data_IF_155903126523
#
_entry.id   IF_155903126523
#
_cell.length_a   1.000
_cell.length_b   1.000
_cell.length_c   1.000
_cell.angle_alpha   90.00
_cell.angle_beta   90.00
_cell.angle_gamma   90.00
#
_symmetry.space_group_name_H-M   'P 1'
#
loop_
_entity.id
_entity.type
_entity.pdbx_description
1 polymer ?
#
# COMPACT_ATOMS: atom_id res chain seq x y z
N UNK A 1 2.99 -8.10 -19.23
CA UNK A 1 2.63 -7.20 -17.52
C UNK A 1 1.75 -6.99 -17.98
N UNK A 2 0.27 -7.59 -17.16
CA UNK A 2 -0.96 -6.84 -17.33
C UNK A 2 -1.15 -5.42 -16.58
N UNK A 3 -1.97 -4.44 -16.42
CA UNK A 3 -2.37 -3.53 -15.58
C UNK A 3 -3.48 -3.29 -15.19
N UNK A 4 -3.61 -2.34 -13.72
CA UNK A 4 -5.04 -2.49 -13.35
C UNK A 4 -4.93 -0.70 -13.41
N UNK A 5 -6.49 -0.57 -13.61
CA UNK A 5 -6.55 0.84 -13.00
C UNK A 5 -7.30 1.28 -11.79
N UNK A 6 -6.91 2.69 -11.14
CA UNK A 6 -7.85 3.48 -10.20
C UNK A 6 -9.00 3.57 -10.89
N UNK A 7 -9.62 4.41 -9.77
CA UNK A 7 -11.52 4.49 -9.78
C UNK A 7 -11.46 5.81 -11.06
N UNK A 8 -10.21 6.74 -10.96
CA UNK A 8 -10.20 7.84 -11.74
C UNK A 8 -9.52 7.02 -13.50
N UNK A 9 -8.83 5.75 -13.47
CA UNK A 9 -8.12 5.48 -14.90
C UNK A 9 -6.98 5.82 -14.55
N UNK A 10 -5.92 6.31 -13.46
CA UNK A 10 -4.53 5.54 -13.93
C UNK A 10 -3.94 4.29 -13.83
N UNK A 11 -3.25 4.10 -14.61
CA UNK A 11 -2.89 2.70 -14.60
C UNK A 11 -1.77 2.21 -14.17
N UNK A 12 -1.60 1.11 -13.71
CA UNK A 12 -0.88 0.55 -12.26
C UNK A 12 -0.37 -0.65 -13.31
N UNK A 13 1.04 -1.15 -13.05
CA UNK A 13 1.42 -2.16 -14.17
C UNK A 13 1.99 -3.16 -12.95
N UNK A 14 1.59 -4.38 -13.36
CA UNK A 14 1.58 -5.12 -12.12
C UNK A 14 2.82 -6.58 -12.69
N UNK A 15 3.97 -5.84 -11.54
CA UNK A 15 5.08 -6.30 -12.25
C UNK A 15 5.43 -6.68 -10.76
N UNK A 16 5.07 -7.14 -9.62
CA UNK A 16 5.28 -7.84 -8.58
C UNK A 16 5.76 -6.32 -7.66
N UNK A 17 5.77 -5.39 -8.00
CA UNK A 17 6.45 -4.47 -6.73
C UNK A 17 5.17 -4.16 -6.41
N UNK A 18 5.33 -3.96 -4.82
CA UNK A 18 3.63 -3.63 -4.12
C UNK A 18 3.69 -2.06 -4.22
N UNK A 19 5.24 -1.30 -3.78
CA UNK A 19 5.73 -0.27 -3.63
C UNK A 19 4.66 0.65 -4.80
N UNK A 20 4.90 0.48 -5.89
CA UNK A 20 4.48 1.38 -7.32
C UNK A 20 2.99 1.31 -6.51
N UNK A 21 2.22 0.01 -6.43
CA UNK A 21 0.64 0.17 -6.34
C UNK A 21 0.44 1.15 -5.06
N UNK A 22 1.01 1.14 -4.22
CA UNK A 22 1.00 1.87 -3.09
C UNK A 22 1.19 3.58 -3.01
N UNK A 23 2.23 3.52 -3.85
CA UNK A 23 2.85 5.16 -4.29
C UNK A 23 1.63 5.54 -5.00
N UNK A 24 1.11 5.15 -5.83
CA UNK A 24 -0.07 5.49 -6.83
C UNK A 24 -1.17 5.49 -6.08
N UNK A 25 -2.07 5.01 -5.07
CA UNK A 25 -2.49 5.11 -4.56
C UNK A 25 -2.29 6.19 -3.19
N UNK A 26 -1.25 6.65 -2.85
CA UNK A 26 -1.03 7.33 -2.15
C UNK A 26 -1.24 9.15 -3.20
N UNK A 27 -0.64 9.10 -3.98
CA UNK A 27 -0.71 10.22 -5.10
C UNK A 27 -1.87 10.33 -5.43
N UNK A 28 -3.27 9.38 -5.88
CA UNK A 28 -4.54 9.16 -5.92
C UNK A 28 -5.05 9.75 -5.04
N UNK A 29 -5.41 8.96 -3.72
CA UNK A 29 -6.17 9.71 -2.97
C UNK A 29 -6.23 10.59 -1.57
N UNK A 30 -4.24 10.73 -1.83
CA UNK A 30 -4.31 11.83 -0.60
C UNK A 30 -3.38 13.05 -1.71
N UNK A 31 -2.86 13.56 -2.85
CA UNK A 31 -2.70 14.30 -3.44
C UNK A 31 -3.85 15.16 -4.16
N UNK A 32 -4.71 14.16 -4.38
CA UNK A 32 -5.36 14.38 -5.76
C UNK A 32 -7.21 15.19 -4.80
N UNK A 33 -7.06 15.30 -3.44
CA UNK A 33 -8.31 14.79 -2.83
C UNK A 33 -8.27 16.31 -1.39
N UNK A 34 -6.99 16.54 -1.71
CA UNK A 34 -6.97 18.03 -1.06
C UNK A 34 -7.62 18.76 0.93
N UNK A 35 -7.97 17.80 1.42
CA UNK A 35 -8.18 17.67 2.74
C UNK A 35 -9.29 16.86 3.24
N UNK A 36 -10.57 16.25 2.43
CA UNK A 36 -11.32 15.27 2.60
C UNK A 36 -11.27 13.90 2.75
N UNK A 37 -9.99 13.44 3.26
CA UNK A 37 -9.07 12.01 3.00
C UNK A 37 -10.10 11.62 4.22
N UNK A 38 -11.41 9.92 3.71
CA UNK A 38 -11.91 9.24 4.39
C UNK A 38 -11.33 8.08 4.26
N UNK A 39 -10.83 7.21 5.33
CA UNK A 39 -10.53 6.15 5.24
C UNK A 39 -11.48 5.31 4.91
N UNK A 40 -12.73 5.28 4.54
CA UNK A 40 -13.32 4.59 3.16
C UNK A 40 -13.40 5.04 2.10
N UNK A 41 -12.33 5.83 1.71
CA UNK A 41 -12.10 5.93 0.30
C UNK A 41 -11.07 5.39 -0.25
N UNK A 42 -9.87 5.69 0.87
CA UNK A 42 -8.96 4.73 0.38
C UNK A 42 -9.10 3.19 0.73
N UNK A 43 -10.23 2.82 1.60
CA UNK A 43 -10.43 1.55 1.43
C UNK A 43 -11.44 1.08 0.27
N UNK A 44 -12.22 1.93 -0.34
CA UNK A 44 -13.08 1.62 -1.54
C UNK A 44 -12.08 1.40 -2.54
N UNK A 45 -11.20 2.21 -2.49
CA UNK A 45 -10.11 2.34 -3.56
C UNK A 45 -9.23 1.40 -3.93
N UNK A 46 -8.56 0.42 -2.60
CA UNK A 46 -8.03 -0.58 -2.21
C UNK A 46 -8.73 -1.94 -2.61
N UNK A 47 -10.34 -1.83 -2.63
CA UNK A 47 -11.11 -2.84 -3.27
C UNK A 47 -11.13 -2.52 -4.33
N UNK A 48 -11.36 -1.47 -5.03
CA UNK A 48 -11.76 -1.48 -6.56
C UNK A 48 -10.19 -2.07 -7.49
N UNK A 49 -9.62 -1.53 -6.84
CA UNK A 49 -8.12 -2.53 -7.78
C UNK A 49 -8.04 -4.15 -6.92
N UNK A 50 -7.99 -4.47 -5.93
CA UNK A 50 -8.02 -6.14 -5.65
C UNK A 50 -9.24 -6.95 -6.78
N UNK A 51 -10.28 -6.15 -6.98
CA UNK A 51 -10.91 -7.04 -8.03
C UNK A 51 -10.92 -6.79 -9.46
N UNK A 52 -9.61 -6.41 -9.78
CA UNK A 52 -9.29 -6.35 -11.12
C UNK A 52 -8.20 -7.35 -11.20
N UNK A 53 -7.68 -8.19 -9.74
CA UNK A 53 -6.56 -9.26 -10.01
C UNK A 53 -6.56 -10.15 -10.13
N UNK A 54 -6.11 -10.85 -11.03
CA UNK A 54 -6.50 -12.57 -10.27
C UNK A 54 -6.41 -13.42 -8.94
N UNK A 55 -6.08 -14.65 -9.15
CA UNK A 55 -6.17 -15.05 -7.68
C UNK A 55 -5.09 -15.25 -7.74
N UNK A 56 -3.87 -15.80 -8.24
CA UNK A 56 -2.60 -15.55 -8.30
C UNK A 56 -1.62 -14.30 -8.25
N UNK A 57 -2.22 -13.17 -8.44
CA UNK A 57 -1.61 -11.98 -8.32
C UNK A 57 -1.91 -11.22 -7.09
N UNK A 58 -3.58 -11.51 -6.75
CA UNK A 58 -3.59 -11.46 -5.29
C UNK A 58 -2.91 -11.99 -4.17
N UNK A 59 -2.88 -13.51 -4.48
CA UNK A 59 -1.71 -13.50 -3.73
C UNK A 59 -0.24 -13.00 -3.43
N UNK A 60 0.17 -13.11 -4.61
CA UNK A 60 1.27 -12.87 -4.61
C UNK A 60 1.76 -11.37 -4.18
N UNK A 61 0.86 -9.99 -4.55
CA UNK A 61 1.11 -9.29 -3.69
C UNK A 61 0.18 -9.27 -2.18
N UNK A 62 -0.54 -10.03 -1.74
CA UNK A 62 -0.74 -10.48 -0.33
C UNK A 62 0.51 -10.78 0.51
N UNK A 63 1.19 -11.62 0.24
CA UNK A 63 2.28 -12.29 0.79
C UNK A 63 3.73 -11.28 0.84
N UNK A 64 3.77 -10.14 -0.59
CA UNK A 64 4.76 -9.33 -0.47
C UNK A 64 3.76 -7.94 0.80
N UNK A 65 2.35 -7.43 0.92
CA UNK A 65 2.13 -6.70 2.02
C UNK A 65 2.85 -7.14 3.00
N UNK A 66 2.36 -8.57 3.73
CA UNK A 66 2.60 -8.72 5.03
C UNK A 66 4.05 -9.07 5.16
N UNK A 67 4.93 -9.33 4.42
CA UNK A 67 6.55 -8.99 4.29
C UNK A 67 6.90 -8.05 4.58
N UNK A 68 6.03 -6.40 3.85
CA UNK A 68 6.66 -5.53 4.41
C UNK A 68 6.22 -5.01 5.47
N UNK A 69 5.20 -4.82 5.81
CA UNK A 69 4.64 -5.00 7.33
C UNK A 69 5.20 -5.40 8.33
N UNK A 70 6.06 -6.48 8.37
CA UNK A 70 6.54 -7.38 9.48
C UNK A 70 8.01 -6.67 9.79
N UNK A 71 8.50 -6.48 8.08
CA UNK A 71 10.19 -5.42 8.22
C UNK A 71 9.73 -3.97 9.03
N UNK A 72 8.38 -3.33 8.38
CA UNK A 72 7.78 -2.30 8.92
C UNK A 72 7.80 -2.01 10.79
N UNK A 73 7.03 -3.35 11.22
CA UNK A 73 6.77 -3.30 12.59
C UNK A 73 8.34 -3.69 12.97
N UNK A 74 8.73 -4.73 13.00
CA UNK A 74 10.45 -4.89 13.69
C UNK A 74 11.73 -3.74 14.27
N UNK A 75 11.22 -2.46 12.52
CA UNK A 75 11.67 -1.51 12.62
C UNK A 75 11.33 -0.51 13.42
N UNK A 76 10.19 -0.52 13.40
CA UNK A 76 9.47 0.60 14.69
C UNK A 76 9.61 0.25 15.98
N UNK A 77 9.64 -1.45 16.03
CA UNK A 77 10.06 -1.48 17.38
C UNK A 77 11.32 -2.02 18.11
N UNK A 78 12.63 -2.05 17.03
CA UNK A 78 13.56 -1.63 17.28
C UNK A 78 13.63 -0.12 17.64
N UNK A 79 13.16 0.68 16.73
CA UNK A 79 13.66 1.88 16.97
C UNK A 79 13.17 2.88 18.43
N UNK A 80 12.11 1.71 18.75
CA UNK A 80 11.42 2.61 20.18
C UNK A 80 11.91 1.62 20.98
N UNK A 81 12.79 0.60 21.09
CA UNK A 81 13.66 0.06 22.53
C UNK A 81 14.65 1.15 22.28
N UNK A 82 15.90 1.39 21.39
CA UNK A 82 16.68 1.99 21.23
C UNK A 82 16.39 3.46 21.71
N UNK A 83 15.57 4.26 21.39
CA UNK A 83 15.17 5.56 22.09
C UNK A 83 14.90 4.77 24.05
N UNK A 84 14.27 4.00 24.22
CA UNK A 84 14.72 3.62 25.77
C UNK A 84 15.69 3.63 26.32
N UNK A 85 16.63 2.65 25.34
CA UNK A 85 18.24 2.72 25.94
C UNK A 85 18.72 3.83 26.35
N UNK A 86 18.64 5.07 25.09
CA UNK A 86 19.53 6.22 25.18
C UNK A 86 18.84 7.66 25.81
N UNK A 87 17.93 6.81 26.57
CA UNK A 87 17.62 7.97 27.68
C UNK A 87 17.51 7.89 28.56
N UNK A 88 18.46 6.89 29.17
CA UNK A 88 19.28 6.69 30.20
C UNK A 88 20.61 7.20 29.93
#
# INVERSE_FOLDING_TARGET
>A
MRAIKTSTGVEITLDGDLLAVVETLFQEVTVRHELERTFEDMMREIRHLAEQLTPEELRAYLIESVFLNTVTYENERLGALMRKLGDE
#
